data_IF_239596733942
#
_entry.id   IF_239596733942
#
_cell.length_a   1.000
_cell.length_b   1.000
_cell.length_c   1.000
_cell.angle_alpha   90.00
_cell.angle_beta   90.00
_cell.angle_gamma   90.00
#
_symmetry.space_group_name_H-M   'P 1'
#
loop_
_entity.id
_entity.type
_entity.pdbx_description
1 polymer ?
#
# COMPACT_ATOMS: atom_id res chain seq x y z
N UNK A 1 -8.55 23.46 -9.20
CA UNK A 1 -8.85 23.33 -8.04
C UNK A 1 -9.66 21.98 -6.97
N UNK A 2 -10.93 21.44 -7.05
CA UNK A 2 -11.89 20.88 -6.84
C UNK A 2 -11.40 19.58 -6.88
N UNK A 3 -10.82 18.54 -7.97
CA UNK A 3 -10.38 17.26 -8.17
C UNK A 3 -8.67 17.76 -7.65
N UNK A 4 -8.12 18.34 -7.46
CA UNK A 4 -6.92 18.07 -6.23
C UNK A 4 -7.10 18.40 -5.05
N UNK A 5 -7.78 19.31 -4.49
CA UNK A 5 -8.43 19.13 -2.92
C UNK A 5 -9.08 17.95 -2.61
N UNK A 6 -9.70 17.56 -3.17
CA UNK A 6 -10.63 16.28 -2.84
C UNK A 6 -9.78 14.89 -2.78
N UNK A 7 -8.72 15.00 -3.92
CA UNK A 7 -8.06 13.67 -4.23
C UNK A 7 -7.05 13.23 -2.96
N UNK A 8 -6.67 14.92 -2.68
CA UNK A 8 -5.57 14.64 -1.43
C UNK A 8 -6.29 14.65 0.03
N UNK A 9 -7.35 15.26 -0.12
CA UNK A 9 -8.05 15.51 0.92
C UNK A 9 -8.77 13.40 1.17
N UNK A 10 -9.04 13.06 0.41
CA UNK A 10 -9.55 11.68 0.34
C UNK A 10 -8.40 10.89 0.71
N UNK A 11 -7.58 10.80 -0.16
CA UNK A 11 -6.13 10.08 0.21
C UNK A 11 -5.89 10.35 1.68
N UNK A 12 -5.84 11.33 2.04
CA UNK A 12 -5.46 11.90 3.85
C UNK A 12 -6.48 10.82 4.41
N UNK A 13 -7.88 11.02 4.20
CA UNK A 13 -8.17 9.66 4.91
C UNK A 13 -7.94 8.31 5.11
N UNK A 14 -7.25 7.35 4.00
CA UNK A 14 -6.84 6.51 4.09
C UNK A 14 -5.65 6.13 4.04
N UNK A 15 -4.72 7.82 3.91
CA UNK A 15 -3.11 7.19 3.79
C UNK A 15 -2.51 8.37 4.45
N UNK A 16 -2.64 9.23 5.56
CA UNK A 16 -2.55 9.91 6.58
C UNK A 16 -0.58 10.63 6.10
N UNK A 17 -0.05 9.96 6.21
CA UNK A 17 1.48 9.66 5.84
C UNK A 17 1.89 10.31 4.72
N UNK A 18 1.36 9.24 3.60
CA UNK A 18 1.39 9.61 2.25
C UNK A 18 1.08 10.67 1.75
N UNK A 19 0.01 11.13 2.34
CA UNK A 19 -0.89 11.88 1.68
C UNK A 19 -0.06 13.36 2.17
N UNK A 20 0.91 13.93 3.20
CA UNK A 20 1.25 14.70 3.71
C UNK A 20 2.37 14.71 2.68
N UNK A 21 3.34 13.20 2.14
CA UNK A 21 4.44 13.28 1.54
C UNK A 21 3.97 13.78 0.48
N UNK A 22 2.83 13.64 -0.32
CA UNK A 22 2.47 13.84 -1.54
C UNK A 22 2.47 15.08 -1.71
N UNK A 23 1.70 15.43 -0.70
CA UNK A 23 1.60 17.48 -0.77
C UNK A 23 2.92 18.36 -0.25
N UNK A 24 3.92 17.81 0.55
CA UNK A 24 5.01 18.93 0.62
C UNK A 24 5.41 19.14 -0.42
N UNK A 25 5.65 18.56 -2.15
CA UNK A 25 6.37 19.62 -3.02
C UNK A 25 5.30 20.61 -3.20
N UNK A 26 4.46 20.68 -3.39
CA UNK A 26 2.93 21.15 -3.55
C UNK A 26 3.19 21.99 -1.93
N UNK A 27 2.85 22.13 -0.98
CA UNK A 27 3.04 23.21 -0.44
C UNK A 27 3.77 23.83 -0.27
N UNK A 28 5.45 23.73 -0.49
CA UNK A 28 6.13 24.26 -0.53
C UNK A 28 6.40 25.41 -1.78
N UNK A 29 5.86 25.02 -2.72
CA UNK A 29 5.55 25.77 -4.42
C UNK A 29 4.10 26.80 -3.61
N UNK A 30 3.08 26.48 -2.74
CA UNK A 30 2.09 26.91 -2.06
C UNK A 30 2.61 27.97 -0.93
N UNK A 31 3.64 27.95 -0.82
CA UNK A 31 4.06 29.03 0.20
C UNK A 31 5.11 30.40 -1.00
N UNK A 32 5.27 29.95 -1.97
CA UNK A 32 5.89 30.33 -2.85
C UNK A 32 4.72 31.50 -3.70
N UNK A 33 3.45 30.80 -4.06
CA UNK A 33 2.22 31.17 -4.43
C UNK A 33 1.73 32.10 -3.64
N UNK A 34 1.63 32.16 -2.09
CA UNK A 34 1.35 32.82 -1.25
C UNK A 34 2.14 34.16 -1.14
N UNK A 35 3.68 34.11 -0.86
CA UNK A 35 4.41 35.09 -0.63
C UNK A 35 4.33 35.79 -2.19
N UNK A 36 4.73 35.88 -3.23
CA UNK A 36 4.76 35.75 -4.78
C UNK A 36 3.28 36.15 -5.52
N UNK A 37 2.41 35.66 -5.60
CA UNK A 37 1.57 35.20 -6.28
C UNK A 37 0.55 35.76 -6.30
N UNK A 38 -0.41 36.43 -7.79
CA UNK A 38 -1.26 36.97 -7.25
C UNK A 38 -2.59 36.72 -6.63
N UNK A 39 -3.94 37.83 -6.59
CA UNK A 39 -5.09 37.71 -6.05
C UNK A 39 -6.03 36.30 -6.35
N UNK A 40 -5.76 36.18 -7.68
CA UNK A 40 -6.56 34.67 -8.26
C UNK A 40 -5.96 33.12 -7.61
N UNK A 41 -4.52 33.74 -7.74
CA UNK A 41 -3.47 32.00 -7.14
C UNK A 41 -3.58 31.70 -5.94
N UNK A 42 -3.66 32.88 -5.33
CA UNK A 42 -3.88 32.65 -3.65
C UNK A 42 -5.51 32.16 -3.32
N UNK A 43 -6.22 32.44 -4.33
CA UNK A 43 -7.94 32.30 -3.93
C UNK A 43 -8.06 30.78 -4.18
N UNK A 44 -7.32 30.32 -5.64
CA UNK A 44 -6.87 28.83 -5.71
C UNK A 44 -6.60 27.94 -4.62
N UNK A 45 -5.21 28.71 -4.22
CA UNK A 45 -4.68 28.30 -2.86
C UNK A 45 -5.18 27.76 -1.90
N UNK A 46 -6.13 28.81 -1.35
CA UNK A 46 -6.52 28.55 -0.23
C UNK A 46 -8.42 27.45 -0.76
N UNK A 47 -8.59 27.44 -1.91
CA UNK A 47 -9.95 26.76 -2.15
C UNK A 47 -9.33 25.30 -1.94
N UNK A 48 -8.28 25.05 -2.50
CA UNK A 48 -7.54 23.50 -2.47
C UNK A 48 -7.29 23.10 -0.75
N UNK A 49 -6.57 23.86 -0.10
CA UNK A 49 -6.26 24.06 1.27
C UNK A 49 -7.91 23.77 2.15
N UNK A 50 -8.41 24.41 1.73
CA UNK A 50 -10.05 24.28 2.39
C UNK A 50 -11.02 22.98 2.30
N UNK A 51 -10.62 22.27 0.63
CA UNK A 51 -11.07 21.21 0.47
C UNK A 51 -10.84 20.03 1.22
N UNK A 52 -9.14 20.34 1.22
CA UNK A 52 -8.49 19.23 2.07
C UNK A 52 -8.49 19.09 3.24
N UNK A 53 -8.66 20.64 4.35
CA UNK A 53 -9.23 20.68 5.34
C UNK A 53 -10.46 19.85 5.61
N UNK A 54 -11.56 19.89 5.20
CA UNK A 54 -12.89 19.48 5.38
C UNK A 54 -12.56 18.10 5.24
N UNK A 55 -12.35 17.84 4.76
CA UNK A 55 -12.06 16.17 4.07
C UNK A 55 -11.42 15.37 5.40
N UNK A 56 -10.35 16.05 5.75
CA UNK A 56 -9.38 15.82 6.87
C UNK A 56 -9.98 15.54 7.74
N UNK A 57 -10.94 16.27 8.20
CA UNK A 57 -11.52 16.97 9.01
C UNK A 57 -12.16 15.59 9.46
N UNK A 58 -12.78 14.92 8.26
CA UNK A 58 -13.37 13.57 8.60
C UNK A 58 -12.77 12.25 9.65
N UNK A 59 -11.31 12.36 9.19
CA UNK A 59 -10.36 11.52 9.55
C UNK A 59 -10.64 11.80 11.05
N UNK A 60 -10.43 13.24 11.84
CA UNK A 60 -10.15 13.38 13.21
C UNK A 60 -11.26 13.50 14.08
N UNK A 61 -12.65 13.94 13.11
CA UNK A 61 -14.09 13.32 13.91
C UNK A 61 -14.18 11.78 14.14
N UNK A 62 -14.10 11.28 13.18
CA UNK A 62 -13.93 9.70 13.52
C UNK A 62 -13.01 8.82 14.41
N UNK A 63 -12.30 9.74 14.23
CA UNK A 63 -10.57 9.20 15.64
C UNK A 63 -11.20 9.51 16.70
N UNK A 64 -11.97 10.94 17.31
CA UNK A 64 -12.12 11.23 18.25
C UNK A 64 -14.10 10.54 18.86
N UNK A 65 -15.07 9.89 17.23
CA UNK A 65 -15.87 9.17 17.66
C UNK A 65 -15.53 7.85 18.34
N UNK A 66 -14.47 7.66 18.49
CA UNK A 66 -13.97 5.79 18.35
C UNK A 66 -13.38 6.12 19.87
N UNK A 67 -12.73 6.99 19.83
CA UNK A 67 -11.61 6.84 20.91
C UNK A 67 -11.70 7.51 22.01
N UNK A 68 -12.52 9.04 21.47
CA UNK A 68 -12.51 10.29 23.33
C UNK A 68 -11.64 11.06 22.88
N UNK A 69 -10.73 10.90 21.45
CA UNK A 69 -9.21 11.53 21.34
C UNK A 69 -9.03 11.35 19.57
N UNK A 70 -9.11 12.60 18.96
CA UNK A 70 -9.33 13.13 17.79
C UNK A 70 -7.69 12.80 17.28
N UNK A 71 -6.86 13.11 18.27
CA UNK A 71 -5.52 12.49 17.38
C UNK A 71 -5.36 11.21 17.75
N UNK A 72 -5.47 10.62 18.68
CA UNK A 72 -5.43 9.21 18.71
C UNK A 72 -5.48 7.98 17.48
N UNK A 73 -4.17 7.18 17.05
CA UNK A 73 -4.40 6.86 15.89
C UNK A 73 -5.07 5.36 16.36
N UNK A 74 -5.95 4.87 15.87
CA UNK A 74 -6.78 3.39 16.18
C UNK A 74 -6.27 2.30 16.41
N UNK A 75 -4.83 2.30 14.98
CA UNK A 75 -3.99 1.28 14.79
C UNK A 75 -3.15 0.94 16.21
N UNK A 76 -2.94 2.49 17.14
CA UNK A 76 -2.14 1.97 18.06
C UNK A 76 -3.06 1.50 19.81
N UNK A 77 -4.33 0.89 19.35
CA UNK A 77 -5.32 0.51 19.95
C UNK A 77 -4.90 -0.88 20.24
N UNK A 78 -4.28 -1.69 19.16
CA UNK A 78 -3.60 -3.15 18.69
C UNK A 78 -2.36 -3.42 18.70
N UNK A 79 -1.61 -2.27 17.80
CA UNK A 79 -0.11 -2.42 17.99
C UNK A 79 0.33 -0.77 18.71
N UNK A 80 0.74 -0.84 19.96
CA UNK A 80 0.79 -0.20 20.73
C UNK A 80 2.58 0.69 19.99
N UNK A 81 2.96 0.04 19.31
CA UNK A 81 4.28 0.50 18.89
C UNK A 81 4.04 0.87 17.68
N UNK A 82 2.75 0.93 16.88
CA UNK A 82 2.51 1.38 15.44
C UNK A 82 2.96 2.91 14.92
N UNK A 83 3.42 3.29 15.10
CA UNK A 83 4.09 5.41 15.44
C UNK A 83 4.87 5.69 14.59
N UNK A 84 4.78 6.76 14.16
CA UNK A 84 5.65 7.37 13.46
C UNK A 84 7.00 8.01 14.26
N UNK A 85 8.25 7.91 13.91
CA UNK A 85 9.61 8.71 14.25
C UNK A 85 10.59 7.60 14.42
N UNK A 86 11.23 8.02 15.57
CA UNK A 86 12.36 6.77 16.21
C UNK A 86 12.55 6.30 17.33
N UNK A 87 13.22 5.49 17.69
CA UNK A 87 13.38 5.87 19.19
C UNK A 87 12.46 4.01 19.56
N UNK A 88 13.09 3.36 21.27
CA UNK A 88 12.26 2.07 21.26
C UNK A 88 10.83 2.78 21.62
N UNK A 89 9.93 1.67 21.64
CA UNK A 89 8.54 1.33 21.33
C UNK A 89 7.97 2.24 20.07
N UNK A 90 8.44 1.89 19.13
CA UNK A 90 8.07 2.37 17.85
C UNK A 90 8.46 1.43 17.11
N UNK A 91 7.71 0.63 16.14
CA UNK A 91 8.04 -1.01 15.25
C UNK A 91 7.81 -1.96 16.30
N UNK A 92 8.41 -3.22 15.70
CA UNK A 92 8.06 -4.43 16.79
C UNK A 92 9.58 -4.65 17.29
N UNK A 93 10.78 -4.23 17.06
CA UNK A 93 11.63 -4.32 17.68
C UNK A 93 12.25 -4.40 18.96
N UNK A 94 12.47 -4.65 19.68
CA UNK A 94 13.18 -4.40 21.36
C UNK A 94 13.30 -3.22 21.03
N UNK A 95 14.76 -2.78 19.98
CA UNK A 95 15.66 -1.57 19.92
C UNK A 95 14.84 -0.40 19.60
N UNK A 96 13.68 -0.58 18.93
CA UNK A 96 12.73 0.47 18.18
C UNK A 96 13.23 0.77 16.82
N UNK A 97 12.60 1.87 16.06
CA UNK A 97 12.96 2.52 14.89
C UNK A 97 14.30 3.18 14.94
N UNK A 98 14.96 2.57 14.33
CA UNK A 98 16.44 3.65 14.21
C UNK A 98 16.51 4.68 13.16
N UNK A 99 17.09 5.46 13.01
CA UNK A 99 17.61 5.93 11.56
C UNK A 99 18.66 5.41 10.83
N UNK A 100 19.54 4.51 11.10
CA UNK A 100 20.36 3.26 10.41
C UNK A 100 19.08 1.88 10.36
N UNK A 101 18.08 1.68 10.39
CA UNK A 101 17.17 1.02 10.27
C UNK A 101 15.82 1.22 9.06
N UNK A 102 15.84 2.86 9.01
CA UNK A 102 15.28 3.41 8.10
C UNK A 102 16.15 3.70 6.90
N UNK A 103 17.14 4.05 6.91
CA UNK A 103 18.29 3.96 5.25
C UNK A 103 18.31 2.39 5.05
N UNK A 104 18.26 1.05 5.88
CA UNK A 104 18.45 0.11 5.68
C UNK A 104 17.55 -0.37 4.75
N UNK A 105 16.22 -0.15 5.62
CA UNK A 105 14.69 -0.29 4.79
C UNK A 105 14.46 0.44 3.55
N UNK A 106 14.77 1.66 3.66
CA UNK A 106 14.69 2.48 2.28
C UNK A 106 15.29 2.03 1.19
N UNK A 107 16.55 2.11 1.68
CA UNK A 107 17.65 0.70 0.34
C UNK A 107 17.04 0.15 -0.40
N UNK A 108 17.00 -0.93 1.05
CA UNK A 108 16.04 -2.62 0.79
C UNK A 108 15.01 -2.51 -0.36
N UNK A 109 14.39 -1.51 -0.04
CA UNK A 109 12.72 -0.92 -0.64
C UNK A 109 13.35 -0.28 -2.11
N UNK A 110 14.21 0.84 -2.62
CA UNK A 110 14.32 1.23 -3.61
C UNK A 110 15.10 0.16 -4.24
N UNK A 111 16.30 -0.68 -3.94
CA UNK A 111 17.11 -1.83 -4.69
C UNK A 111 15.72 -3.11 -5.16
N UNK A 112 14.72 -3.25 -4.41
CA UNK A 112 13.38 -3.60 -5.06
C UNK A 112 12.61 -3.38 -6.39
N UNK A 113 12.54 -2.15 -6.30
CA UNK A 113 11.79 -0.89 -7.11
C UNK A 113 13.14 -0.68 -8.41
N UNK A 114 14.32 -1.17 -8.47
CA UNK A 114 15.23 -1.05 -10.09
C UNK A 114 14.35 -2.13 -10.59
N UNK A 115 13.53 -3.35 -9.98
CA UNK A 115 12.87 -4.42 -10.85
C UNK A 115 11.26 -4.27 -10.84
N UNK A 116 10.62 -3.95 -9.85
CA UNK A 116 9.45 -3.75 -9.32
C UNK A 116 8.78 -2.67 -10.13
N UNK A 117 9.33 -1.52 -10.68
CA UNK A 117 8.72 -0.22 -10.97
C UNK A 117 8.15 -0.45 -12.95
N UNK A 118 9.06 -0.95 -13.16
CA UNK A 118 8.56 -1.58 -14.50
C UNK A 118 8.40 -3.04 -14.85
N UNK A 119 9.06 -3.81 -14.05
CA UNK A 119 9.25 -5.21 -13.78
C UNK A 119 9.75 -5.45 -14.95
N UNK A 120 11.22 -5.03 -14.78
CA UNK A 120 12.35 -4.85 -15.94
C UNK A 120 14.10 -4.91 -15.01
N UNK A 121 14.39 -6.47 -14.87
CA UNK A 121 15.63 -6.74 -14.04
C UNK A 121 16.43 -5.99 -13.98
N UNK A 122 16.49 -5.50 -12.92
CA UNK A 122 17.35 -4.18 -12.43
C UNK A 122 18.01 -2.91 -13.69
N UNK A 123 16.82 -3.06 -14.19
CA UNK A 123 16.74 -2.00 -15.51
C UNK A 123 15.68 -0.62 -15.16
N UNK A 124 14.81 -0.59 -14.37
CA UNK A 124 13.51 0.14 -14.57
C UNK A 124 13.98 1.58 -13.79
N UNK A 125 15.26 2.19 -13.48
CA UNK A 125 15.87 3.26 -12.92
C UNK A 125 16.19 4.19 -14.54
N UNK A 126 16.67 3.29 -15.08
CA UNK A 126 17.83 3.49 -16.41
C UNK A 126 17.16 4.64 -17.36
N UNK A 127 15.95 4.99 -17.34
CA UNK A 127 15.39 6.10 -18.20
C UNK A 127 15.05 7.05 -17.48
N UNK A 128 15.20 7.13 -16.46
CA UNK A 128 14.59 8.07 -14.91
C UNK A 128 15.73 9.23 -15.30
N UNK A 129 17.57 9.19 -15.43
CA UNK A 129 18.21 10.54 -15.69
C UNK A 129 17.88 11.47 -17.01
N UNK A 130 17.50 10.53 -18.14
CA UNK A 130 17.54 11.09 -19.40
C UNK A 130 15.98 11.75 -19.68
N UNK A 131 15.35 11.59 -18.67
CA UNK A 131 13.69 12.30 -18.63
C UNK A 131 14.26 13.84 -17.99
N UNK A 132 14.52 13.25 -16.97
CA UNK A 132 14.83 14.75 -15.80
C UNK A 132 15.80 15.45 -17.20
N UNK A 133 16.71 15.03 -17.51
CA UNK A 133 17.83 16.26 -18.23
C UNK A 133 16.76 16.66 -19.28
N UNK A 134 15.97 15.79 -20.30
CA UNK A 134 14.99 16.57 -21.14
C UNK A 134 13.91 17.11 -20.68
N UNK A 135 13.53 16.81 -19.92
CA UNK A 135 12.17 17.33 -18.94
C UNK A 135 13.10 18.91 -18.16
N UNK A 136 14.25 19.31 -18.03
CA UNK A 136 14.88 20.20 -16.87
C UNK A 136 14.23 21.28 -16.63
N UNK A 137 13.85 21.90 -18.09
CA UNK A 137 12.94 22.98 -18.26
C UNK A 137 11.58 23.21 -17.85
N UNK A 138 10.85 22.48 -17.00
CA UNK A 138 9.55 22.53 -17.15
C UNK A 138 9.37 22.04 -15.55
N UNK A 139 8.61 23.26 -14.60
CA UNK A 139 8.40 23.20 -13.54
C UNK A 139 7.42 22.17 -13.02
N UNK A 140 6.30 22.04 -13.97
CA UNK A 140 5.87 20.97 -13.36
C UNK A 140 5.90 19.45 -13.13
N UNK A 141 7.10 19.34 -13.92
CA UNK A 141 7.74 18.08 -13.48
C UNK A 141 8.65 17.64 -12.46
N UNK A 142 8.73 18.60 -11.87
CA UNK A 142 10.18 18.74 -11.05
C UNK A 142 8.65 18.61 -9.75
N UNK A 143 7.86 19.44 -9.86
CA UNK A 143 6.71 19.60 -9.00
C UNK A 143 6.25 18.09 -8.77
N UNK A 144 6.03 17.50 -9.85
CA UNK A 144 5.41 15.82 -10.20
C UNK A 144 6.17 14.54 -9.41
N UNK A 145 7.60 15.15 -10.00
CA UNK A 145 8.17 14.14 -9.31
C UNK A 145 8.85 14.42 -8.10
N UNK A 146 9.25 15.70 -7.70
CA UNK A 146 9.23 15.91 -6.14
C UNK A 146 8.40 14.80 -5.48
N UNK A 147 7.29 14.40 -5.77
CA UNK A 147 6.63 13.52 -5.06
C UNK A 147 7.32 12.21 -4.70
N UNK A 148 7.86 11.39 -5.74
CA UNK A 148 9.27 10.39 -5.01
C UNK A 148 10.27 11.08 -3.85
N UNK A 149 10.86 12.13 -4.01
CA UNK A 149 12.08 11.63 -2.98
C UNK A 149 10.99 12.34 -1.76
N UNK A 150 10.16 13.28 -1.94
CA UNK A 150 9.08 13.67 -0.51
C UNK A 150 8.50 12.37 0.18
N UNK A 151 7.98 11.49 -0.79
CA UNK A 151 7.58 9.57 -0.24
C UNK A 151 8.67 9.32 0.48
N UNK A 152 10.07 8.97 -0.39
CA UNK A 152 11.45 8.72 0.80
C UNK A 152 11.32 9.16 1.73
N UNK A 153 11.62 10.74 1.70
CA UNK A 153 11.48 11.46 3.22
C UNK A 153 10.61 11.13 3.93
N UNK A 154 9.14 10.84 3.64
CA UNK A 154 8.55 10.89 5.04
C UNK A 154 8.03 9.18 5.31
N UNK A 155 8.75 8.54 4.63
CA UNK A 155 8.78 6.73 4.88
C UNK A 155 9.99 6.44 5.73
N UNK A 156 10.84 7.62 5.74
CA UNK A 156 12.22 7.03 6.56
C UNK A 156 11.49 7.31 8.27
N UNK A 157 10.38 7.76 8.47
CA UNK A 157 10.31 7.83 9.69
C UNK A 157 8.68 7.16 9.43
N UNK A 158 8.75 5.61 9.31
CA UNK A 158 7.95 4.66 9.05
C UNK A 158 8.42 3.54 9.58
N UNK A 159 8.16 2.33 10.16
CA UNK A 159 9.22 1.63 10.82
C UNK A 159 9.65 0.09 10.02
N UNK A 160 8.63 0.23 8.99
CA UNK A 160 8.85 -1.01 8.08
C UNK A 160 9.11 -0.53 6.66
N UNK A 161 10.10 -1.22 5.78
CA UNK A 161 9.77 -1.15 4.59
C UNK A 161 9.14 -1.56 3.72
N UNK A 162 8.96 -1.33 2.41
CA UNK A 162 8.02 -1.73 1.62
C UNK A 162 9.12 -2.71 0.45
N UNK A 163 8.74 -4.12 0.46
CA UNK A 163 9.20 -4.54 -0.70
C UNK A 163 8.33 -5.86 -1.04
N UNK A 164 7.41 -6.45 -0.52
CA UNK A 164 7.01 -7.72 -0.99
C UNK A 164 6.24 -7.38 -1.76
N UNK A 165 5.32 -6.57 -2.15
CA UNK A 165 4.08 -6.39 -2.70
C UNK A 165 4.58 -4.95 -3.88
N UNK A 166 5.67 -5.23 -4.07
CA UNK A 166 6.82 -3.68 -4.39
C UNK A 166 6.65 -2.89 -4.17
N UNK A 167 5.74 -1.46 -4.70
CA UNK A 167 5.95 0.33 -4.44
C UNK A 167 5.12 0.43 -3.43
N UNK A 168 4.53 -0.22 -2.58
CA UNK A 168 3.13 0.18 -1.69
C UNK A 168 3.05 1.25 -0.91
N UNK A 169 4.56 1.85 -0.53
CA UNK A 169 4.72 2.81 0.00
C UNK A 169 4.75 4.14 -0.57
N UNK A 170 5.32 3.79 -2.27
CA UNK A 170 6.11 4.61 -3.28
C UNK A 170 4.91 4.90 -4.50
N UNK A 171 3.88 4.04 -4.23
CA UNK A 171 2.38 4.30 -5.54
C UNK A 171 2.20 5.27 -6.74
N UNK A 172 2.27 6.39 -5.36
CA UNK A 172 1.68 7.74 -5.98
C UNK A 172 2.79 8.21 -6.75
N UNK A 173 4.25 7.78 -6.58
CA UNK A 173 5.04 8.52 -7.60
C UNK A 173 4.91 7.76 -8.81
N UNK A 174 4.55 6.95 -8.87
CA UNK A 174 4.94 6.13 -10.17
C UNK A 174 4.14 6.31 -11.42
N UNK A 175 3.21 7.15 -11.41
CA UNK A 175 2.49 8.01 -12.60
C UNK A 175 3.93 9.41 -13.48
N UNK A 176 4.46 10.05 -12.27
CA UNK A 176 5.35 11.05 -12.42
C UNK A 176 6.76 10.34 -13.01
N UNK A 177 7.11 9.13 -12.11
CA UNK A 177 8.31 8.18 -12.55
C UNK A 177 8.26 7.65 -13.59
N UNK A 178 6.72 7.45 -14.66
CA UNK A 178 6.36 6.91 -15.99
C UNK A 178 6.44 7.59 -16.86
N UNK A 179 6.23 8.44 -16.60
CA UNK A 179 6.16 9.85 -17.60
C UNK A 179 7.70 10.78 -17.61
N UNK A 180 8.88 10.49 -16.15
CA UNK A 180 9.35 11.27 -16.75
C UNK A 180 10.34 9.93 -17.35
N UNK A 181 10.23 8.43 -17.58
CA UNK A 181 11.12 7.57 -17.91
C UNK A 181 10.40 7.74 -19.64
N UNK A 182 9.02 7.78 -19.60
CA UNK A 182 8.71 7.64 -21.48
C UNK A 182 9.72 8.86 -21.61
N UNK A 183 9.78 9.89 -21.66
CA UNK A 183 10.30 11.38 -21.90
C UNK A 183 11.63 10.61 -22.03
N UNK A 184 12.49 10.27 -21.34
CA UNK A 184 13.69 9.69 -21.60
C UNK A 184 13.73 8.43 -22.44
N UNK A 185 13.17 7.51 -22.65
CA UNK A 185 12.90 6.92 -23.87
C UNK A 185 12.77 7.55 -25.50
N UNK A 186 11.42 8.38 -25.08
CA UNK A 186 11.75 9.51 -26.89
C UNK A 186 12.30 10.04 -27.03
N UNK A 187 13.21 10.38 -26.14
CA UNK A 187 14.99 11.40 -25.80
C UNK A 187 15.65 10.49 -26.98
N UNK A 188 15.93 9.39 -25.95
CA UNK A 188 16.91 8.57 -26.79
C UNK A 188 16.65 8.16 -27.91
N UNK A 189 15.54 7.54 -28.25
CA UNK A 189 14.87 7.36 -29.64
C UNK A 189 15.10 8.35 -30.39
N UNK A 190 15.33 9.34 -30.18
CA UNK A 190 15.20 10.81 -31.03
C UNK A 190 13.95 10.90 -31.25
N UNK A 191 12.95 11.09 -30.79
CA UNK A 191 11.52 11.65 -31.07
C UNK A 191 11.70 13.49 -30.69
N UNK A 192 11.37 14.29 -32.18
CA UNK A 192 11.55 15.10 -32.32
C UNK A 192 13.01 15.76 -32.98
N UNK A 193 13.45 15.08 -33.50
CA UNK A 193 15.03 15.13 -34.29
C UNK A 193 14.15 15.04 -35.68
N UNK A 194 14.80 15.85 -36.48
CA UNK A 194 14.79 15.57 -37.96
C UNK A 194 14.82 13.93 -38.47
N UNK A 195 13.70 13.46 -39.65
CA UNK A 195 14.20 12.07 -39.53
C UNK A 195 14.79 11.93 -41.02
N UNK A 196 16.17 11.33 -40.00
CA UNK A 196 17.20 10.64 -40.93
C UNK A 196 17.19 9.09 -40.34
N UNK A 197 18.31 8.89 -41.24
CA UNK A 197 18.76 7.56 -41.44
C UNK A 197 19.08 7.11 -39.57
N UNK A 198 19.30 7.89 -39.52
CA UNK A 198 19.71 7.86 -37.85
C UNK A 198 18.87 7.71 -36.86
N UNK A 199 18.00 8.59 -36.95
CA UNK A 199 16.93 8.94 -35.75
C UNK A 199 15.92 7.47 -36.27
N UNK A 200 15.92 7.16 -37.55
CA UNK A 200 14.87 5.95 -38.06
C UNK A 200 15.45 4.60 -37.04
N UNK A 201 16.89 4.70 -37.32
CA UNK A 201 17.45 3.63 -36.79
C UNK A 201 17.42 3.35 -35.04
N UNK A 202 17.61 4.39 -34.72
CA UNK A 202 17.65 4.85 -33.51
C UNK A 202 16.19 4.58 -32.57
N UNK A 203 14.91 5.21 -33.13
CA UNK A 203 13.74 4.70 -32.77
C UNK A 203 13.56 3.08 -33.23
N UNK A 204 13.41 2.53 -34.48
CA UNK A 204 13.09 0.95 -34.53
C UNK A 204 14.39 0.21 -33.30
N UNK A 205 15.40 0.68 -33.05
CA UNK A 205 16.33 -0.02 -31.70
C UNK A 205 15.35 0.16 -30.60
N UNK A 206 15.25 1.51 -29.83
CA UNK A 206 14.11 1.73 -28.89
C UNK A 206 12.84 1.20 -28.96
N UNK A 207 12.27 0.24 -29.92
CA UNK A 207 11.23 0.26 -30.00
C UNK A 207 11.53 -1.84 -30.14
N UNK A 208 12.53 -1.94 -30.46
CA UNK A 208 12.85 -3.30 -30.24
C UNK A 208 13.33 -3.86 -28.79
N UNK A 209 14.15 -2.90 -27.77
CA UNK A 209 14.55 -2.61 -26.39
C UNK A 209 13.06 -2.80 -25.96
N UNK A 210 12.20 -1.63 -26.03
CA UNK A 210 11.23 -1.58 -25.48
C UNK A 210 10.50 -2.98 -25.23
N UNK A 211 10.40 -3.59 -26.36
CA UNK A 211 9.51 -4.92 -26.74
C UNK A 211 10.10 -5.96 -26.09
N UNK A 212 11.35 -6.08 -25.94
CA UNK A 212 12.62 -7.23 -25.26
C UNK A 212 11.62 -6.74 -23.56
N UNK A 213 11.90 -6.12 -23.19
CA UNK A 213 11.59 -5.67 -21.72
C UNK A 213 10.24 -6.02 -21.57
N UNK A 214 9.46 -5.40 -21.97
CA UNK A 214 7.76 -5.75 -22.01
C UNK A 214 7.88 -7.47 -22.20
N UNK A 215 8.73 -7.82 -22.47
CA UNK A 215 8.26 -9.57 -23.21
C UNK A 215 9.10 -10.42 -21.97
N UNK A 216 10.52 -9.65 -21.43
CA UNK A 216 11.64 -9.85 -20.07
C UNK A 216 10.68 -9.74 -18.62
N UNK A 217 9.53 -8.65 -18.77
CA UNK A 217 8.53 -8.62 -17.75
C UNK A 217 7.50 -9.66 -17.39
N UNK A 218 7.00 -10.29 -18.89
CA UNK A 218 5.30 -11.26 -18.88
C UNK A 218 5.91 -12.45 -18.67
N UNK A 219 7.33 -13.15 -19.74
CA UNK A 219 7.72 -14.12 -19.36
C UNK A 219 8.77 -14.48 -18.51
N UNK A 220 9.54 -13.74 -17.68
CA UNK A 220 10.89 -13.95 -16.99
C UNK A 220 9.90 -12.84 -15.42
N UNK A 221 10.10 -12.36 -14.88
CA UNK A 221 10.00 -11.36 -14.28
C UNK A 221 8.39 -12.01 -13.42
N UNK A 222 7.59 -11.43 -13.88
CA UNK A 222 6.01 -11.60 -13.74
C UNK A 222 5.74 -13.14 -13.23
N UNK A 223 6.59 -13.91 -14.04
CA UNK A 223 6.47 -15.76 -13.05
C UNK A 223 6.82 -15.95 -11.97
N UNK A 224 8.42 -15.51 -12.25
CA UNK A 224 9.46 -15.66 -10.53
C UNK A 224 8.54 -14.66 -10.01
N UNK A 225 8.04 -13.66 -9.61
CA UNK A 225 7.62 -12.55 -8.70
C UNK A 225 6.21 -13.55 -8.29
N UNK A 226 5.09 -13.91 -9.31
CA UNK A 226 4.04 -14.61 -8.67
C UNK A 226 4.20 -15.92 -7.77
N UNK A 227 5.26 -16.49 -8.77
CA UNK A 227 5.93 -17.68 -7.86
C UNK A 227 6.47 -17.68 -6.42
N UNK A 228 7.11 -16.53 -6.21
CA UNK A 228 7.65 -16.15 -4.88
C UNK A 228 6.13 -15.19 -3.45
N UNK A 229 4.89 -15.45 -4.33
CA UNK A 229 3.83 -14.91 -3.71
C UNK A 229 3.27 -16.46 -3.32
N UNK A 230 3.01 -17.18 -3.84
CA UNK A 230 2.20 -18.40 -3.60
C UNK A 230 3.03 -19.13 -2.69
N UNK A 231 1.88 -19.78 -1.54
CA UNK A 231 2.17 -20.15 -0.44
C UNK A 231 2.75 -18.64 0.42
N UNK A 232 3.09 -17.74 0.35
CA UNK A 232 3.44 -16.80 1.05
C UNK A 232 3.04 -16.65 2.47
N UNK A 233 4.15 -16.59 3.62
CA UNK A 233 3.59 -16.53 5.32
C UNK A 233 3.10 -18.43 5.35
N UNK A 234 3.50 -19.48 4.57
CA UNK A 234 2.64 -20.23 4.64
C UNK A 234 0.67 -20.57 4.37
N UNK A 235 0.35 -19.12 3.85
CA UNK A 235 -1.09 -19.09 3.24
C UNK A 235 -1.32 -20.03 2.27
N UNK A 236 -2.04 -21.33 2.48
CA UNK A 236 -2.49 -22.16 1.51
C UNK A 236 -3.97 -22.47 1.47
N UNK A 237 -4.58 -22.74 0.70
CA UNK A 237 -6.05 -23.61 0.41
C UNK A 237 -5.99 -24.41 1.24
N UNK A 238 -5.13 -25.38 1.84
CA UNK A 238 -5.20 -26.62 2.65
C UNK A 238 -6.27 -25.81 4.13
N UNK A 239 -5.99 -24.73 4.84
CA UNK A 239 -6.40 -24.75 5.80
C UNK A 239 -7.83 -23.92 6.07
N UNK A 240 -8.28 -24.12 4.36
CA UNK A 240 -10.05 -23.53 3.94
C UNK A 240 -10.65 -25.13 3.73
N UNK A 241 -9.62 -26.02 3.50
CA UNK A 241 -10.39 -27.31 2.83
C UNK A 241 -11.49 -27.81 3.72
N UNK A 242 -10.92 -27.91 4.66
CA UNK A 242 -12.52 -28.73 6.02
C UNK A 242 -13.62 -27.57 6.01
N UNK A 243 -13.59 -26.61 5.60
CA UNK A 243 -14.56 -25.61 5.59
C UNK A 243 -15.46 -25.34 4.20
N UNK A 244 -14.58 -25.98 2.90
CA UNK A 244 -15.06 -26.27 1.92
C UNK A 244 -16.64 -26.68 2.20
N UNK A 245 -16.84 -27.81 3.07
CA UNK A 245 -17.83 -29.04 2.95
C UNK A 245 -19.72 -28.17 2.82
N UNK A 246 -20.15 -28.59 2.07
CA UNK A 246 -21.64 -28.23 1.80
C UNK A 246 -22.17 -28.59 3.00
N UNK A 247 -21.74 -29.57 3.61
CA UNK A 247 -22.53 -29.52 5.09
C UNK A 247 -22.36 -28.47 6.45
N UNK A 248 -21.52 -27.89 6.37
CA UNK A 248 -21.10 -26.90 7.16
C UNK A 248 -21.84 -25.70 6.55
N UNK A 249 -22.87 -25.42 5.53
CA UNK A 249 -23.90 -24.64 5.23
C UNK A 249 -24.91 -24.81 6.72
N UNK A 250 -24.52 -23.24 6.82
CA UNK A 250 -25.64 -22.82 8.50
C UNK A 250 -24.79 -23.31 9.53
N UNK A 251 -23.41 -23.62 9.37
CA UNK A 251 -22.67 -23.73 10.95
C UNK A 251 -21.92 -22.29 11.48
N UNK A 252 -21.96 -22.42 12.96
CA UNK A 252 -20.79 -21.31 13.45
C UNK A 252 -19.65 -22.08 13.87
N UNK A 253 -18.89 -21.23 13.11
CA UNK A 253 -17.14 -22.01 13.55
C UNK A 253 -16.39 -21.04 14.79
N UNK A 254 -16.32 -22.09 15.54
CA UNK A 254 -15.08 -20.53 16.54
C UNK A 254 -14.12 -20.93 16.28
N UNK A 255 -12.80 -20.19 15.97
CA UNK A 255 -11.78 -20.75 15.22
C UNK A 255 -10.86 -19.99 16.55
N UNK A 256 -10.41 -20.82 17.26
CA UNK A 256 -9.24 -20.83 17.91
C UNK A 256 -7.45 -20.17 17.68
N UNK A 257 -7.17 -18.88 18.14
CA UNK A 257 -6.04 -18.25 17.10
C UNK A 257 -4.91 -18.94 17.67
N UNK A 258 -3.78 -19.16 16.53
CA UNK A 258 -2.66 -19.41 17.33
C UNK A 258 -1.82 -17.80 17.37
N UNK A 259 -0.88 -17.91 18.00
CA UNK A 259 -0.03 -16.37 17.86
C UNK A 259 0.22 -16.27 16.58
N UNK A 260 -0.21 -15.98 15.42
CA UNK A 260 0.05 -15.70 14.01
C UNK A 260 -1.51 -15.24 13.36
N UNK A 261 -1.15 -14.07 12.99
CA UNK A 261 -2.10 -13.05 12.27
C UNK A 261 -3.07 -14.29 10.63
N UNK A 262 -1.84 -14.98 10.27
CA UNK A 262 -2.28 -15.36 9.21
C UNK A 262 -3.09 -16.77 8.89
N UNK A 263 -3.22 -17.71 10.34
CA UNK A 263 -3.85 -18.82 10.53
C UNK A 263 -5.42 -17.97 10.90
N UNK A 264 -6.21 -16.72 10.71
CA UNK A 264 -7.29 -16.49 10.67
C UNK A 264 -7.35 -15.89 9.55
N UNK A 265 -6.59 -14.33 9.33
CA UNK A 265 -7.14 -13.67 8.27
C UNK A 265 -6.91 -14.57 6.78
N UNK A 266 -6.56 -15.91 6.83
CA UNK A 266 -6.77 -16.89 5.57
C UNK A 266 -8.51 -17.04 5.46
N UNK A 267 -8.85 -17.13 6.57
CA UNK A 267 -10.35 -17.24 6.69
C UNK A 267 -11.42 -16.59 6.28
N UNK A 268 -11.01 -15.12 6.07
CA UNK A 268 -11.58 -14.14 5.66
C UNK A 268 -12.16 -14.25 4.36
N UNK A 269 -11.31 -15.62 3.73
CA UNK A 269 -12.14 -15.75 2.10
C UNK A 269 -13.28 -16.45 1.94
N UNK A 270 -13.87 -16.70 3.15
CA UNK A 270 -14.93 -17.89 3.35
C UNK A 270 -15.75 -16.84 4.24
N UNK A 271 -16.40 -15.89 4.32
CA UNK A 271 -17.34 -15.30 4.79
C UNK A 271 -17.24 -13.60 3.75
N UNK A 272 -18.61 -13.30 3.61
CA UNK A 272 -18.90 -12.34 3.36
C UNK A 272 -18.75 -10.81 4.64
N UNK A 273 -18.00 -9.85 4.48
CA UNK A 273 -17.97 -8.90 5.66
C UNK A 273 -19.54 -8.43 5.78
N UNK A 274 -19.72 -8.43 7.15
CA UNK A 274 -21.47 -7.65 7.76
C UNK A 274 -22.54 -8.15 7.23
N UNK A 275 -22.60 -9.58 6.73
CA UNK A 275 -23.97 -10.02 6.43
C UNK A 275 -24.19 -11.08 7.72
N UNK A 276 -24.85 -11.08 8.24
CA UNK A 276 -25.71 -11.56 8.78
C UNK A 276 -26.32 -13.22 8.39
N UNK A 277 -26.82 -12.96 7.25
CA UNK A 277 -27.53 -14.45 6.74
C UNK A 277 -26.56 -14.91 5.88
N UNK A 278 -25.32 -15.02 6.00
CA UNK A 278 -24.06 -15.72 5.57
C UNK A 278 -24.44 -17.35 5.90
N UNK A 279 -24.31 -18.08 4.70
CA UNK A 279 -24.29 -19.58 5.25
C UNK A 279 -23.20 -20.27 6.41
N UNK A 280 -21.85 -19.76 6.51
CA UNK A 280 -21.33 -20.10 7.37
C UNK A 280 -20.65 -18.54 7.85
N UNK A 281 -21.01 -18.78 9.73
CA UNK A 281 -20.35 -18.06 10.39
C UNK A 281 -18.55 -18.22 10.95
N UNK A 282 -18.19 -17.66 11.05
CA UNK A 282 -16.65 -17.51 11.47
C UNK A 282 -16.69 -16.56 12.54
N UNK A 283 -16.39 -17.12 13.66
CA UNK A 283 -16.02 -16.21 15.33
C UNK A 283 -14.54 -16.27 15.27
N UNK A 284 -14.16 -15.13 15.51
CA UNK A 284 -12.33 -15.67 16.79
C UNK A 284 -12.70 -15.46 18.22
N UNK A 285 -12.27 -16.80 18.69
CA UNK A 285 -12.22 -16.94 19.86
C UNK A 285 -11.34 -16.10 20.92
N UNK A 286 -12.36 -15.71 21.51
CA UNK A 286 -11.59 -14.39 22.91
C UNK A 286 -11.18 -15.62 24.26
N UNK A 287 -12.28 -16.07 24.71
CA UNK A 287 -12.49 -16.79 26.15
C UNK A 287 -13.73 -18.06 25.81
N UNK A 288 -13.65 -18.91 26.76
CA UNK A 288 -14.60 -19.58 26.73
C UNK A 288 -15.55 -18.85 27.06
N UNK A 289 -16.27 -17.94 27.90
CA UNK A 289 -17.41 -17.44 27.67
C UNK A 289 -18.25 -16.60 27.18
N UNK A 290 -17.43 -16.24 26.22
CA UNK A 290 -17.53 -15.58 24.65
C UNK A 290 -18.00 -16.61 23.97
N UNK A 291 -17.26 -17.60 23.58
CA UNK A 291 -17.43 -18.67 22.49
C UNK A 291 -19.44 -19.39 23.16
N UNK A 292 -19.36 -19.28 24.55
CA UNK A 292 -20.48 -19.83 24.67
C UNK A 292 -21.91 -19.15 25.00
N UNK A 293 -21.43 -17.33 24.95
CA UNK A 293 -22.06 -16.52 24.64
C UNK A 293 -22.38 -16.49 23.41
N UNK A 294 -21.52 -16.40 22.27
CA UNK A 294 -22.09 -16.48 20.29
C UNK A 294 -22.74 -17.25 20.24
N UNK A 295 -22.59 -19.03 20.81
CA UNK A 295 -23.10 -20.52 20.28
C UNK A 295 -24.52 -19.93 20.34
N UNK A 296 -24.62 -19.54 21.98
CA UNK A 296 -26.20 -19.20 22.34
C UNK A 296 -27.07 -18.30 21.62
N UNK A 297 -26.38 -17.16 20.94
CA UNK A 297 -26.70 -16.15 20.36
C UNK A 297 -27.40 -16.72 19.26
N UNK A 298 -26.22 -17.94 18.52
CA UNK A 298 -26.52 -18.39 17.28
C UNK A 298 -27.45 -19.80 17.43
N UNK A 299 -27.85 -20.25 18.01
CA UNK A 299 -28.66 -21.87 18.66
C UNK A 299 -29.19 -22.33 17.44
N UNK A 300 -29.68 -21.76 16.64
CA UNK A 300 -29.95 -22.24 15.23
C UNK A 300 -28.92 -22.70 14.32
N UNK A 301 -27.47 -22.71 14.82
CA UNK A 301 -26.54 -23.11 13.76
C UNK A 301 -26.04 -24.47 14.96
N UNK A 302 -24.68 -25.30 14.63
CA UNK A 302 -24.03 -26.34 14.83
C UNK A 302 -23.13 -25.86 14.98
N UNK A 303 -22.27 -25.37 16.24
CA UNK A 303 -21.11 -24.60 16.64
C UNK A 303 -19.58 -25.82 16.27
N UNK A 304 -18.64 -25.39 15.84
CA UNK A 304 -17.79 -26.54 15.89
C UNK A 304 -16.86 -25.19 16.02
N UNK A 305 -15.51 -26.25 16.58
CA UNK A 305 -14.32 -25.32 17.39
C UNK A 305 -13.16 -25.64 15.63
N UNK A 306 -12.42 -24.72 15.86
CA UNK A 306 -11.56 -24.93 14.58
C UNK A 306 -10.17 -24.81 15.16
N UNK A 307 -9.29 -25.39 15.00
CA UNK A 307 -7.45 -24.91 15.37
C UNK A 307 -6.70 -25.23 14.49
N UNK A 308 -6.25 -23.82 14.11
CA UNK A 308 -5.49 -23.62 12.44
C UNK A 308 -3.73 -24.78 12.82
N UNK A 309 -3.64 -25.31 13.59
CA UNK A 309 -2.82 -26.03 13.48
C UNK A 309 -2.40 -27.56 13.64
N UNK A 310 -3.90 -27.75 13.43
CA UNK A 310 -4.75 -28.96 12.62
C UNK A 310 -5.51 -28.44 11.75
N UNK A 311 -5.33 -28.09 10.70
CA UNK A 311 -6.60 -27.68 9.79
C UNK A 311 -7.47 -28.50 8.97
N UNK A 312 -6.98 -30.00 9.45
CA UNK A 312 -7.71 -30.92 8.92
C UNK A 312 -9.19 -31.49 9.41
N UNK A 313 -9.52 -31.06 10.41
CA UNK A 313 -10.36 -31.66 11.69
C UNK A 313 -11.19 -30.41 12.18
N UNK A 314 -12.55 -30.53 12.58
CA UNK A 314 -13.92 -29.68 13.54
C UNK A 314 -13.91 -30.44 14.35
N UNK A 315 -13.90 -29.85 15.49
CA UNK A 315 -14.26 -30.64 17.18
C UNK A 315 -15.30 -30.06 17.21
N UNK A 316 -16.15 -30.51 17.59
CA UNK A 316 -17.96 -30.57 18.32
C UNK A 316 -17.49 -30.06 19.21
N UNK A 317 -16.40 -29.67 20.59
CA UNK A 317 -16.15 -29.91 21.31
C UNK A 317 -14.65 -29.01 21.69
N UNK A 318 -14.33 -28.17 22.99
CA UNK A 318 -12.94 -27.41 22.63
C UNK A 318 -11.99 -28.48 22.99
N UNK A 319 -10.78 -28.42 22.49
CA UNK A 319 -9.63 -29.10 22.68
C UNK A 319 -9.94 -28.94 24.10
N UNK A 320 -9.04 -29.87 25.13
CA UNK A 320 -9.12 -29.69 26.61
C UNK A 320 -7.41 -28.84 26.98
#
# INVERSE_FOLDING_TARGET
>A
MTVAGLSLGLMFLTRPLTAAAVALPFAVHGLMILARGGRAARAHLFGVALLVAVAAGVLFFWQWSLTGDAFRNPYTLWWGYDRLGFGPGIGPMPGGHTFQLAVNNTRHSLNAWQHDLFGWPYLSWVLVPAGLVCLRRRRDVWLAFGIFPSLVLGYLAYWVGSWLMGPRYFIEAVPALAAVSAAGAASLAGVGSALDRTARLRRVGATAVLATLVALNLFVYLPVRLGGLRGLYGMTRARMAVLDDPGLASALIIVHPIPDWTSYGTLLLLTAPFREDYPLLLAYSKDPDQDQRVTQAYSDRVAYHYYPDDPMHLYAEPRP
#
